data_IF_671582025754
#
_entry.id   IF_671582025754
#
_cell.length_a   1.000
_cell.length_b   1.000
_cell.length_c   1.000
_cell.angle_alpha   90.00
_cell.angle_beta   90.00
_cell.angle_gamma   90.00
#
_symmetry.space_group_name_H-M   'P 1'
#
loop_
_entity.id
_entity.type
_entity.pdbx_description
1 polymer ?
#
# COMPACT_ATOMS: atom_id res chain seq x y z
N UNK A 1 -12.32 3.50 30.27
CA UNK A 1 -11.90 3.52 28.67
C UNK A 1 -11.35 1.81 28.71
N UNK A 2 -11.50 0.85 30.01
CA UNK A 2 -10.57 0.11 29.98
C UNK A 2 -12.08 -1.25 29.79
N UNK A 3 -13.44 -1.25 30.61
CA UNK A 3 -14.15 -2.03 30.22
C UNK A 3 -14.43 -2.47 28.75
N UNK A 4 -14.22 -1.86 27.53
CA UNK A 4 -14.70 -2.28 26.37
C UNK A 4 -13.18 -2.56 25.97
N UNK A 5 -12.47 -2.89 26.14
CA UNK A 5 -10.95 -3.25 25.44
C UNK A 5 -11.20 -4.59 24.76
N UNK A 6 -11.42 -5.06 25.54
CA UNK A 6 -11.65 -6.93 24.93
C UNK A 6 -12.47 -6.71 24.00
N UNK A 7 -13.73 -6.38 24.15
CA UNK A 7 -14.97 -6.18 22.95
C UNK A 7 -14.70 -5.37 21.68
N UNK A 8 -13.56 -4.47 22.30
CA UNK A 8 -13.07 -3.80 20.93
C UNK A 8 -11.98 -4.24 19.91
N UNK A 9 -11.22 -4.74 20.66
CA UNK A 9 -10.10 -5.97 20.02
C UNK A 9 -11.10 -6.98 19.56
N UNK A 10 -11.41 -7.99 20.10
CA UNK A 10 -12.14 -8.54 19.52
C UNK A 10 -12.63 -8.19 18.22
N UNK A 11 -13.63 -7.03 18.16
CA UNK A 11 -14.18 -6.36 16.98
C UNK A 11 -13.02 -6.20 16.48
N UNK A 12 -12.20 -5.61 16.11
CA UNK A 12 -11.10 -4.90 15.29
C UNK A 12 -10.60 -6.63 14.74
N UNK A 13 -10.26 -7.16 15.31
CA UNK A 13 -9.54 -9.01 14.76
C UNK A 13 -10.95 -9.75 14.08
N UNK A 14 -11.87 -9.32 14.26
CA UNK A 14 -12.96 -10.16 13.71
C UNK A 14 -13.87 -9.89 12.51
N UNK A 15 -13.46 -8.63 11.57
CA UNK A 15 -13.93 -8.12 10.81
C UNK A 15 -13.34 -8.88 9.77
N UNK A 16 -13.72 -9.61 8.90
CA UNK A 16 -12.97 -9.54 7.59
C UNK A 16 -12.91 -8.31 6.35
N UNK A 17 -11.67 -8.69 5.99
CA UNK A 17 -11.00 -8.00 4.70
C UNK A 17 -12.95 -7.47 3.91
N UNK A 18 -13.12 -5.84 3.33
CA UNK A 18 -13.96 -6.15 2.32
C UNK A 18 -13.71 -6.98 1.04
N UNK A 19 -14.10 -8.06 0.67
CA UNK A 19 -13.70 -8.10 -0.50
C UNK A 19 -14.42 -7.35 -2.23
N UNK A 20 -12.80 -7.24 -2.94
CA UNK A 20 -13.67 -6.64 -4.34
C UNK A 20 -14.02 -7.76 -5.51
N UNK A 21 -15.04 -7.09 -6.27
CA UNK A 21 -15.43 -8.45 -7.02
C UNK A 21 -14.09 -8.41 -8.25
N UNK A 22 -13.28 -9.17 -8.06
CA UNK A 22 -12.07 -9.50 -8.81
C UNK A 22 -12.45 -9.70 -10.33
N UNK A 23 -12.21 -9.14 -11.72
CA UNK A 23 -12.59 -9.55 -13.10
C UNK A 23 -11.16 -9.97 -13.44
N UNK A 24 -11.70 -11.65 -12.96
CA UNK A 24 -10.18 -12.54 -13.72
C UNK A 24 -10.08 -12.42 -15.17
N UNK A 25 -10.85 -11.75 -15.96
CA UNK A 25 -10.29 -11.47 -17.37
C UNK A 25 -9.81 -10.02 -17.43
N UNK A 26 -9.44 -9.31 -16.33
CA UNK A 26 -8.79 -8.25 -16.50
C UNK A 26 -7.53 -7.94 -16.79
N UNK A 27 -6.98 -7.87 -17.78
CA UNK A 27 -5.66 -8.34 -18.87
C UNK A 27 -4.55 -7.32 -18.33
N UNK A 28 -4.77 -6.02 -17.53
CA UNK A 28 -4.23 -4.98 -17.29
C UNK A 28 -3.80 -5.53 -15.78
N UNK A 29 -4.98 -5.80 -14.67
CA UNK A 29 -4.69 -5.91 -13.50
C UNK A 29 -3.42 -7.25 -13.51
N UNK A 30 -3.54 -8.30 -14.44
CA UNK A 30 -2.62 -9.47 -14.58
C UNK A 30 -1.14 -9.11 -14.68
N UNK A 31 -0.86 -7.85 -16.06
CA UNK A 31 0.61 -7.55 -16.35
C UNK A 31 0.54 -6.83 -14.79
N UNK A 32 -0.01 -5.83 -14.33
CA UNK A 32 0.62 -4.95 -13.19
C UNK A 32 0.69 -5.88 -12.11
N UNK A 33 0.30 -7.35 -12.02
CA UNK A 33 0.43 -8.24 -10.86
C UNK A 33 1.82 -8.47 -11.26
N UNK A 34 2.47 -9.20 -12.62
CA UNK A 34 4.29 -9.29 -12.98
C UNK A 34 4.77 -8.20 -12.94
N UNK A 35 4.43 -7.04 -13.12
CA UNK A 35 5.38 -5.67 -12.41
C UNK A 35 5.17 -5.93 -11.37
N UNK A 36 4.54 -5.83 -10.18
CA UNK A 36 3.96 -5.76 -9.06
C UNK A 36 5.25 -6.61 -8.10
N UNK A 37 5.08 -7.55 -8.92
CA UNK A 37 6.22 -9.26 -7.75
C UNK A 37 7.75 -9.02 -9.15
N UNK A 38 7.44 -8.26 -9.96
CA UNK A 38 9.26 -8.30 -10.98
C UNK A 38 9.80 -6.55 -10.34
N UNK A 39 9.24 -6.21 -12.14
CA UNK A 39 9.84 -5.50 -12.11
C UNK A 39 9.78 -3.84 -10.80
N UNK A 40 8.78 -3.69 -10.62
CA UNK A 40 8.48 -2.70 -9.80
C UNK A 40 8.99 -2.96 -8.11
N UNK A 41 9.45 -4.17 -8.06
CA UNK A 41 10.05 -4.66 -7.00
C UNK A 41 8.72 -4.67 -5.63
N UNK A 42 7.67 -4.35 -5.70
CA UNK A 42 6.50 -3.56 -4.87
C UNK A 42 6.62 -5.13 -3.62
N UNK A 43 7.03 -6.05 -4.06
CA UNK A 43 6.84 -7.12 -2.97
C UNK A 43 7.75 -6.92 -1.98
N UNK A 44 8.83 -6.37 -1.93
CA UNK A 44 9.99 -5.87 -0.83
C UNK A 44 9.44 -5.76 0.44
N UNK A 45 8.16 -5.04 0.31
CA UNK A 45 7.59 -4.35 1.38
C UNK A 45 5.94 -4.78 1.57
N UNK A 46 5.51 -4.53 0.39
CA UNK A 46 4.09 -5.23 0.35
C UNK A 46 3.71 -6.66 0.02
N UNK A 47 4.61 -7.78 1.21
CA UNK A 47 4.20 -9.38 0.99
C UNK A 47 3.23 -9.71 0.85
N UNK A 48 2.75 -10.56 0.01
CA UNK A 48 1.09 -11.43 0.22
C UNK A 48 1.45 -12.67 1.39
N UNK A 49 0.56 -12.92 2.00
CA UNK A 49 -0.83 -12.61 1.61
C UNK A 49 -1.40 -11.39 2.36
N UNK A 50 -0.67 -10.86 3.15
CA UNK A 50 -1.21 -9.66 3.63
C UNK A 50 -1.08 -8.08 3.05
N UNK A 51 -0.25 -8.18 2.67
CA UNK A 51 0.59 -6.93 1.18
C UNK A 51 1.33 -5.89 2.80
N UNK A 52 2.00 -6.50 3.31
CA UNK A 52 2.70 -5.77 4.44
C UNK A 52 3.60 -6.89 4.51
N UNK A 53 4.72 -6.53 5.06
CA UNK A 53 5.78 -7.48 5.73
C UNK A 53 5.55 -8.37 7.00
N UNK A 54 5.59 -9.53 7.51
CA UNK A 54 5.92 -9.78 8.57
C UNK A 54 7.25 -8.85 9.59
N UNK A 55 7.16 -9.38 10.64
CA UNK A 55 8.31 -8.52 11.99
C UNK A 55 8.69 -7.46 11.64
N UNK A 56 9.35 -6.94 10.04
CA UNK A 56 9.92 -5.51 9.67
C UNK A 56 9.30 -4.70 9.00
N UNK A 57 7.89 -4.61 9.49
CA UNK A 57 7.08 -3.14 8.46
C UNK A 57 7.21 -1.68 8.69
N UNK A 58 8.77 -1.79 9.46
CA UNK A 58 8.55 -0.30 9.54
C UNK A 58 9.86 0.67 9.14
N UNK A 59 9.38 1.81 7.98
CA UNK A 59 10.61 1.83 7.04
C UNK A 59 11.13 3.32 7.13
N UNK A 60 12.79 4.16 7.21
CA UNK A 60 13.06 5.02 6.80
C UNK A 60 11.86 6.04 5.82
N UNK A 61 12.14 7.39 6.31
CA UNK A 61 11.58 8.24 5.37
C UNK A 61 11.88 8.19 3.92
N UNK A 62 13.27 7.95 3.94
CA UNK A 62 13.95 7.84 2.74
C UNK A 62 13.72 6.67 1.95
N UNK A 63 13.39 5.62 3.04
CA UNK A 63 12.80 4.19 1.55
C UNK A 63 11.69 4.79 1.42
N UNK A 64 10.96 5.31 1.53
CA UNK A 64 9.52 6.02 1.37
C UNK A 64 9.49 7.61 0.28
N UNK A 65 10.39 7.67 0.09
CA UNK A 65 11.06 8.86 -0.46
C UNK A 65 10.71 10.46 -0.12
N UNK A 66 10.53 10.52 1.34
CA UNK A 66 10.30 11.80 1.76
C UNK A 66 11.20 12.06 2.94
N UNK A 67 10.63 12.98 3.64
CA UNK A 67 11.79 13.77 4.68
C UNK A 67 11.45 13.43 5.88
N UNK A 68 11.85 13.30 7.31
CA UNK A 68 11.73 12.89 8.75
C UNK A 68 10.88 13.65 9.37
N UNK A 69 10.17 14.44 8.98
CA UNK A 69 9.11 15.36 9.61
C UNK A 69 8.06 14.66 10.29
N UNK A 70 7.31 13.77 9.57
CA UNK A 70 6.41 13.34 10.71
C UNK A 70 6.73 11.94 10.67
N UNK A 71 7.70 11.13 10.55
CA UNK A 71 8.52 9.76 11.33
C UNK A 71 8.69 10.14 12.62
N UNK A 72 9.88 11.61 13.08
CA UNK A 72 10.29 12.02 14.47
C UNK A 72 9.34 12.09 15.38
N UNK A 73 7.55 12.29 14.90
CA UNK A 73 6.60 12.76 15.57
C UNK A 73 6.33 11.14 16.29
N UNK A 74 6.27 9.94 15.65
CA UNK A 74 6.35 8.77 16.19
C UNK A 74 7.29 8.17 16.75
N UNK A 75 6.92 7.12 17.44
CA UNK A 75 8.14 6.55 18.50
C UNK A 75 9.14 5.49 17.64
N UNK A 76 9.10 5.36 16.25
CA UNK A 76 9.87 4.65 15.83
C UNK A 76 10.68 5.47 15.01
N UNK A 77 10.57 6.40 14.66
CA UNK A 77 10.86 7.48 13.96
C UNK A 77 10.93 6.76 12.21
N UNK A 78 10.07 5.93 11.78
CA UNK A 78 9.65 5.82 10.65
C UNK A 78 8.23 5.17 10.57
N UNK A 79 7.61 4.92 9.23
CA UNK A 79 6.74 4.61 8.82
C UNK A 79 6.51 3.18 8.11
N UNK A 80 5.00 3.06 8.71
CA UNK A 80 4.80 1.58 8.88
C UNK A 80 4.25 1.15 7.47
N UNK A 81 4.35 -0.10 6.59
CA UNK A 81 4.21 -0.83 5.60
C UNK A 81 2.41 -0.77 5.66
N UNK A 82 1.52 0.20 4.79
CA UNK A 82 0.19 0.25 4.99
C UNK A 82 -0.23 -1.40 4.16
N UNK A 83 -1.05 -2.43 4.61
CA UNK A 83 -1.92 -3.50 3.88
C UNK A 83 -2.26 -3.04 2.90
N UNK A 84 -2.40 -3.33 1.62
CA UNK A 84 -2.86 -3.30 0.73
C UNK A 84 -4.23 -3.63 0.22
N UNK A 85 -5.16 -4.71 1.18
CA UNK A 85 -5.86 -5.52 1.26
C UNK A 85 -7.20 -4.68 1.28
N UNK A 86 -8.49 -4.30 1.08
CA UNK A 86 -9.37 -3.75 0.47
C UNK A 86 -8.55 -2.05 0.24
N UNK A 87 -7.63 -1.89 -0.18
CA UNK A 87 -7.76 -0.58 -0.61
C UNK A 87 -8.80 0.36 -1.07
N UNK A 88 -9.42 -0.54 -1.92
CA UNK A 88 -10.73 0.48 -2.67
C UNK A 88 -11.52 1.05 -1.13
N UNK A 89 -11.55 0.43 -0.83
CA UNK A 89 -12.24 1.19 0.61
C UNK A 89 -11.61 2.26 1.69
N UNK A 90 -10.70 2.93 1.08
CA UNK A 90 -9.48 3.92 1.84
C UNK A 90 -9.03 4.95 1.29
N UNK A 91 -9.92 5.20 0.08
CA UNK A 91 -9.69 6.26 -0.60
C UNK A 91 -9.60 7.50 -0.68
N UNK A 92 -10.77 7.74 0.01
CA UNK A 92 -11.32 8.85 0.91
C UNK A 92 -9.99 10.14 1.60
N UNK A 93 -9.60 11.13 1.24
CA UNK A 93 -8.51 12.03 1.75
C UNK A 93 -7.55 11.75 1.11
N UNK A 94 -7.16 10.71 -0.08
CA UNK A 94 -5.71 10.44 -0.98
C UNK A 94 -5.60 9.39 -0.08
N UNK A 95 -4.24 8.98 -1.06
CA UNK A 95 -3.01 7.87 -0.12
C UNK A 95 -1.77 8.58 -0.13
N UNK A 96 -0.81 7.85 1.02
CA UNK A 96 -0.01 8.22 2.00
C UNK A 96 -0.96 8.49 3.30
N UNK A 97 -0.15 8.39 4.24
CA UNK A 97 -0.07 9.01 5.58
C UNK A 97 -0.70 10.42 5.38
N UNK A 98 -0.54 11.59 5.06
CA UNK A 98 -1.04 12.49 4.96
C UNK A 98 -1.89 13.16 3.64
N UNK A 99 -1.77 12.22 2.65
CA UNK A 99 -3.65 11.97 1.81
C UNK A 99 -2.87 12.85 0.37
N UNK A 100 -1.18 12.96 0.36
CA UNK A 100 -0.58 14.00 -0.84
C UNK A 100 -0.90 13.28 -2.23
N UNK A 101 -1.36 12.18 -2.29
CA UNK A 101 -1.71 11.41 -3.30
C UNK A 101 -3.28 11.17 -3.79
N UNK A 102 -3.59 11.72 -4.62
CA UNK A 102 -5.22 11.56 -4.88
C UNK A 102 -5.70 10.19 -5.47
N UNK A 103 -4.48 9.77 -6.43
CA UNK A 103 -4.88 8.41 -6.93
C UNK A 103 -3.66 7.30 -6.57
N UNK A 104 -4.07 5.86 -6.89
CA UNK A 104 -3.09 4.98 -6.82
C UNK A 104 -1.93 5.58 -7.89
N UNK A 105 -2.27 6.04 -8.83
CA UNK A 105 -1.46 6.43 -10.28
C UNK A 105 -0.20 7.08 -9.64
N UNK A 106 -0.53 8.31 -8.69
CA UNK A 106 0.36 9.19 -8.23
C UNK A 106 1.32 8.54 -7.48
N UNK A 107 0.75 7.75 -6.76
CA UNK A 107 1.73 6.53 -5.45
C UNK A 107 3.08 5.61 -6.31
N UNK A 108 2.36 5.40 -7.64
CA UNK A 108 3.17 4.58 -8.69
C UNK A 108 4.17 5.40 -9.20
N UNK A 109 3.58 6.64 -9.72
CA UNK A 109 4.86 7.96 -10.00
C UNK A 109 5.72 8.24 -9.32
N UNK A 110 5.21 8.35 -8.03
CA UNK A 110 6.16 8.68 -6.69
C UNK A 110 7.47 7.55 -6.73
N UNK A 111 7.10 6.39 -6.71
CA UNK A 111 8.02 5.29 -5.98
C UNK A 111 8.74 5.37 -7.45
N UNK A 112 8.06 5.58 -8.33
CA UNK A 112 8.63 4.79 -10.04
C UNK A 112 10.04 5.71 -10.10
N UNK A 113 10.09 7.61 -9.76
CA UNK A 113 10.90 8.34 -10.07
C UNK A 113 11.73 8.26 -9.02
N UNK A 114 11.38 8.15 -7.68
CA UNK A 114 12.25 7.91 -6.64
C UNK A 114 13.19 6.55 -6.46
N UNK A 115 12.59 5.38 -6.72
CA UNK A 115 13.43 4.51 -6.61
C UNK A 115 13.83 4.49 -8.29
N UNK A 116 13.98 5.14 -9.33
CA UNK A 116 14.70 5.09 -10.47
C UNK A 116 14.30 3.72 -11.28
N UNK A 117 12.77 3.17 -11.40
CA UNK A 117 12.31 1.95 -11.60
C UNK A 117 12.23 1.71 -13.00
N UNK A 118 12.59 2.87 -13.83
CA UNK A 118 11.88 3.03 -15.32
C UNK A 118 10.83 2.08 -15.81
N UNK A 119 9.41 2.49 -15.00
CA UNK A 119 8.56 2.15 -15.87
C UNK A 119 7.99 2.62 -16.87
N UNK A 120 6.98 2.46 -17.97
CA UNK A 120 6.65 3.04 -18.64
C UNK A 120 5.66 3.68 -18.70
N UNK A 121 4.55 4.44 -19.22
CA UNK A 121 3.35 4.93 -18.71
C UNK A 121 1.92 3.78 -18.89
N UNK A 122 2.78 2.84 -19.70
CA UNK A 122 1.57 1.66 -19.42
C UNK A 122 1.74 0.98 -18.21
N UNK A 123 2.94 0.66 -17.96
CA UNK A 123 3.22 -0.29 -16.57
C UNK A 123 2.90 0.44 -15.77
N UNK A 124 3.24 1.49 -15.27
CA UNK A 124 2.38 2.26 -14.53
C UNK A 124 0.91 2.30 -14.22
N UNK A 125 0.53 2.10 -15.30
CA UNK A 125 -1.47 1.88 -15.61
C UNK A 125 -1.86 0.68 -14.97
N UNK A 126 -0.84 -0.21 -15.53
CA UNK A 126 -1.16 -1.52 -15.22
C UNK A 126 -0.84 -1.93 -13.87
N UNK A 127 0.14 -1.82 -12.83
CA UNK A 127 0.41 -1.29 -11.73
C UNK A 127 -0.84 -0.83 -10.84
N UNK A 128 -1.41 0.17 -11.09
CA UNK A 128 -2.27 1.16 -10.14
C UNK A 128 -3.47 0.38 -10.31
N UNK A 129 -3.60 -0.20 -11.52
CA UNK A 129 -5.10 -1.09 -11.88
C UNK A 129 -4.82 -2.29 -10.66
N UNK A 130 -3.72 -2.61 -11.04
CA UNK A 130 -3.54 -3.87 -10.19
C UNK A 130 -3.58 -3.97 -8.46
N UNK A 131 -3.38 -2.84 -8.05
CA UNK A 131 -3.03 -2.54 -6.61
C UNK A 131 -4.48 -1.80 -6.24
N UNK A 132 -5.18 -1.60 -7.55
CA UNK A 132 -6.93 -1.08 -7.46
C UNK A 132 -7.73 -2.30 -6.96
N UNK A 133 -6.97 -3.74 -6.83
CA UNK A 133 -8.06 -4.99 -7.19
C UNK A 133 -7.44 -5.62 -5.67
N UNK A 134 -6.46 -5.08 -4.96
CA UNK A 134 -6.42 -5.57 -3.78
C UNK A 134 -6.89 -4.84 -2.45
#
# INVERSE_FOLDING_TARGET
VTSKLAALQMYQLAIPVPEQSTNPFDTAALRGKALFEGKAQCTSCHTPPLYTEPGHNVHTPEEICLDSFQAERGTTGGYRTTPLRGLHTHTKGGFYHDGRFGTVREVVEHYDACLELGLQGNEKADLARYVSTL
#
